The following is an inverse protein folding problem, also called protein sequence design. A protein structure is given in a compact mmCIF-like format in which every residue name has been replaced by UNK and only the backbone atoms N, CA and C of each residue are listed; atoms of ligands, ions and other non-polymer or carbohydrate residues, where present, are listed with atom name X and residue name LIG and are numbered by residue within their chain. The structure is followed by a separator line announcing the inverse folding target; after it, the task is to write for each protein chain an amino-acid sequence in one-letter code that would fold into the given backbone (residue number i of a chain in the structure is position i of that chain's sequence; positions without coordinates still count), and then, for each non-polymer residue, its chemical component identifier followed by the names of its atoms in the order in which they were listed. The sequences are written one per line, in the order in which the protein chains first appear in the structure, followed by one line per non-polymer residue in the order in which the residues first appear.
data_IF_889521696919
#
_entry.id   IF_889521696919
#
_cell.length_a   1.000
_cell.length_b   1.000
_cell.length_c   1.000
_cell.angle_alpha   90.00
_cell.angle_beta   90.00
_cell.angle_gamma   90.00
#
_symmetry.space_group_name_H-M   'P 1'
#
loop_
_entity.id
_entity.type
_entity.pdbx_description
1 polymer ?
#
# COMPACT_ATOMS: atom_id res chain seq x y z
N UNK A 1 1.10 -13.21 -11.48
CA UNK A 1 0.85 -13.14 -10.49
C UNK A 1 0.95 -12.27 -9.56
N UNK A 2 0.81 -11.87 -8.13
CA UNK A 2 1.23 -10.66 -7.39
C UNK A 2 0.83 -11.58 -5.93
N UNK A 3 1.94 -11.54 -5.73
CA UNK A 3 2.01 -12.26 -4.39
C UNK A 3 2.98 -12.01 -3.21
N UNK A 4 2.94 -11.57 -1.64
CA UNK A 4 3.94 -11.16 -0.52
C UNK A 4 3.46 -11.54 0.40
N UNK A 5 4.06 -11.27 1.16
CA UNK A 5 3.98 -11.69 2.62
C UNK A 5 4.52 -10.17 3.64
N UNK A 6 3.58 -9.43 3.89
CA UNK A 6 4.01 -8.57 5.15
C UNK A 6 3.96 -8.56 6.41
N UNK A 7 5.18 -8.67 6.86
CA UNK A 7 5.39 -9.33 8.43
C UNK A 7 5.80 -7.63 9.58
N UNK A 8 5.13 -7.36 10.56
CA UNK A 8 5.51 -6.63 11.47
C UNK A 8 6.33 -7.45 12.96
N UNK A 9 7.26 -7.00 13.08
CA UNK A 9 8.21 -7.88 14.28
C UNK A 9 8.20 -6.75 15.52
N UNK A 10 8.12 -6.83 16.91
CA UNK A 10 8.56 -6.36 18.10
C UNK A 10 10.12 -6.10 18.16
N UNK A 11 10.86 -5.42 17.57
CA UNK A 11 12.17 -5.77 17.96
C UNK A 11 12.84 -5.02 19.15
N UNK A 12 11.81 -4.81 20.43
CA UNK A 12 12.32 -4.58 21.20
C UNK A 12 12.68 -5.64 22.38
N UNK A 13 11.30 -7.00 21.41
CA UNK A 13 11.38 -8.25 22.37
C UNK A 13 13.09 -9.15 22.43
N UNK A 14 13.05 -10.01 23.31
CA UNK A 14 14.48 -10.86 23.48
C UNK A 14 14.59 -11.52 21.92
N UNK A 15 13.37 -12.37 21.86
CA UNK A 15 12.93 -13.05 20.38
C UNK A 15 12.81 -12.46 19.06
N UNK A 16 12.61 -10.73 19.16
CA UNK A 16 12.14 -10.33 17.77
C UNK A 16 10.96 -10.67 17.57
N UNK A 17 9.46 -10.80 18.29
CA UNK A 17 8.64 -11.34 18.20
C UNK A 17 8.15 -10.79 16.79
N UNK A 18 7.43 -11.96 16.11
CA UNK A 18 6.24 -12.03 15.00
C UNK A 18 4.83 -10.85 15.54
N UNK A 19 5.01 -9.82 15.37
CA UNK A 19 3.24 -9.20 15.32
C UNK A 19 1.91 -10.14 15.09
N UNK A 20 2.57 -9.75 13.50
CA UNK A 20 1.40 -9.83 12.60
C UNK A 20 2.10 -9.94 11.10
N UNK A 21 1.35 -11.30 10.50
CA UNK A 21 2.16 -11.15 9.03
C UNK A 21 0.76 -11.60 8.30
N UNK A 22 0.89 -10.80 6.96
CA UNK A 22 -0.32 -10.69 6.03
C UNK A 22 -0.26 -11.04 4.52
N UNK A 23 -0.64 -12.35 4.35
CA UNK A 23 -0.43 -13.23 3.12
C UNK A 23 -1.33 -12.86 1.55
N UNK A 24 -0.64 -11.59 1.05
CA UNK A 24 -1.40 -11.64 -0.10
C UNK A 24 -1.04 -12.44 -1.69
N UNK A 25 -2.32 -12.53 -2.35
CA UNK A 25 -1.97 -12.68 -3.17
C UNK A 25 -3.53 -12.55 -4.51
N UNK A 26 -2.75 -12.08 -5.99
CA UNK A 26 -3.87 -11.70 -6.62
C UNK A 26 -3.28 -11.94 -8.27
N UNK A 27 -4.68 -12.18 -8.99
CA UNK A 27 -4.63 -12.00 -10.16
C UNK A 27 -4.73 -10.82 -10.82
N UNK A 28 -3.95 -10.41 -11.14
CA UNK A 28 -3.88 -8.63 -11.93
C UNK A 28 -4.39 -8.58 -13.77
N UNK A 29 -5.14 -7.86 -14.04
CA UNK A 29 -5.41 -7.85 -15.50
C UNK A 29 -5.23 -6.33 -15.74
N UNK A 30 -4.21 -6.07 -15.89
CA UNK A 30 -3.55 -4.48 -16.35
C UNK A 30 -4.10 -4.13 -18.08
N UNK A 31 -4.37 -3.30 -18.37
CA UNK A 31 -4.31 -2.26 -19.50
C UNK A 31 -3.79 -1.08 -19.69
N UNK A 32 -3.25 -0.61 -20.69
CA UNK A 32 -2.87 0.67 -21.13
C UNK A 32 -3.19 1.35 -22.72
N UNK A 33 -3.76 2.62 -22.20
CA UNK A 33 -3.78 3.46 -24.01
C UNK A 33 -3.35 4.25 -23.52
N UNK A 34 -2.21 5.16 -24.47
CA UNK A 34 -1.66 6.49 -24.06
C UNK A 34 -1.40 6.50 -22.87
N UNK A 35 -1.86 7.47 -22.52
CA UNK A 35 -1.83 7.99 -20.90
C UNK A 35 -2.58 7.59 -19.94
N UNK A 36 -3.93 6.41 -20.90
CA UNK A 36 -4.83 6.23 -19.49
C UNK A 36 -4.32 4.77 -19.49
N UNK A 37 -4.03 4.30 -17.99
CA UNK A 37 -3.44 2.79 -17.33
C UNK A 37 -4.94 2.12 -16.67
N UNK A 38 -5.31 1.18 -16.35
CA UNK A 38 -6.16 0.81 -15.50
C UNK A 38 -5.61 -0.62 -15.14
N UNK A 39 -5.94 -0.85 -13.86
CA UNK A 39 -5.41 -2.40 -13.05
C UNK A 39 -6.50 -2.71 -12.58
N UNK A 40 -7.33 -3.88 -12.95
CA UNK A 40 -8.63 -5.11 -12.24
C UNK A 40 -7.70 -5.73 -11.21
N UNK A 41 -7.81 -6.41 -9.75
CA UNK A 41 -7.07 -7.58 -9.86
C UNK A 41 -8.77 -8.17 -8.39
N UNK A 42 -8.52 -9.95 -8.70
CA UNK A 42 -8.90 -10.55 -7.83
C UNK A 42 -7.60 -11.19 -7.20
N UNK A 43 -8.12 -10.88 -5.59
CA UNK A 43 -7.30 -10.91 -4.84
C UNK A 43 -7.69 -12.50 -3.58
N UNK A 44 -6.96 -12.89 -2.89
CA UNK A 44 -7.01 -13.31 -1.25
C UNK A 44 -6.28 -12.30 -0.70
N UNK A 45 -6.48 -12.22 0.89
CA UNK A 45 -5.40 -11.81 1.16
C UNK A 45 -6.30 -12.58 3.32
N UNK A 46 -4.94 -13.15 4.05
CA UNK A 46 -5.21 -13.67 4.79
C UNK A 46 -4.24 -13.17 5.79
N UNK A 47 -4.73 -13.10 7.69
CA UNK A 47 -3.89 -12.18 8.28
C UNK A 47 -3.42 -13.47 9.71
N UNK A 48 -2.05 -13.47 10.11
CA UNK A 48 -2.04 -14.37 11.63
C UNK A 48 -0.92 -13.40 12.32
N UNK A 49 -1.66 -13.51 13.50
CA UNK A 49 -0.80 -13.22 14.92
C UNK A 49 0.34 -13.96 14.77
N UNK A 50 1.38 -13.29 15.28
CA UNK A 50 2.58 -14.48 15.97
C UNK A 50 2.11 -14.87 17.05
N UNK A 51 2.59 -16.13 17.09
CA UNK A 51 2.20 -16.98 18.21
C UNK A 51 2.66 -16.32 20.01
N UNK A 52 4.22 -15.67 19.81
CA UNK A 52 4.76 -14.99 20.62
C UNK A 52 4.11 -13.95 20.74
N UNK A 53 3.38 -13.13 20.43
CA UNK A 53 2.40 -11.90 20.29
C UNK A 53 0.96 -12.18 21.32
N UNK A 54 0.26 -13.47 20.92
CA UNK A 54 -0.57 -14.01 21.64
C UNK A 54 -0.33 -14.17 22.61
N UNK A 55 0.49 -15.30 23.00
CA UNK A 55 1.18 -15.96 24.39
C UNK A 55 1.23 -14.20 25.26
N UNK A 56 1.91 -13.48 24.95
CA UNK A 56 2.33 -12.03 25.81
C UNK A 56 0.52 -10.96 25.92
N UNK A 57 -0.07 -11.10 25.12
CA UNK A 57 -1.11 -10.19 25.45
C UNK A 57 -2.33 -10.83 26.06
N UNK A 58 -2.57 -12.18 25.82
CA UNK A 58 -3.96 -13.26 25.86
C UNK A 58 -4.81 -12.41 24.66
N UNK A 59 -4.40 -11.81 23.70
CA UNK A 59 -5.45 -11.17 22.95
C UNK A 59 -6.20 -12.62 22.27
N UNK A 60 -7.37 -12.46 21.85
CA UNK A 60 -8.35 -13.16 21.33
C UNK A 60 -7.68 -13.33 19.70
N UNK A 61 -7.66 -14.75 19.33
CA UNK A 61 -7.18 -14.49 17.43
C UNK A 61 -8.31 -14.43 17.19
N UNK A 62 -8.77 -13.59 16.04
CA UNK A 62 -9.01 -13.33 15.27
C UNK A 62 -8.48 -14.21 13.64
N UNK A 63 -9.38 -15.37 12.95
CA UNK A 63 -9.23 -15.24 11.90
C UNK A 63 -9.81 -14.36 10.23
N UNK A 64 -8.52 -13.26 10.27
CA UNK A 64 -8.65 -12.29 9.15
C UNK A 64 -8.37 -13.28 8.09
N UNK A 65 -9.63 -13.27 7.33
CA UNK A 65 -8.99 -13.89 5.66
C UNK A 65 -10.45 -13.29 5.39
N UNK A 66 -10.04 -12.48 3.70
CA UNK A 66 -10.77 -12.16 2.89
C UNK A 66 -10.42 -11.82 1.25
N UNK A 67 -11.05 -12.41 0.30
CA UNK A 67 -11.15 -12.04 -0.94
C UNK A 67 -12.20 -11.15 -1.39
N UNK A 68 -11.42 -10.55 -2.61
CA UNK A 68 -12.01 -9.37 -3.11
C UNK A 68 -11.27 -9.29 -4.59
N UNK A 69 -12.44 -8.14 -5.41
CA UNK A 69 -12.24 -7.59 -6.02
C UNK A 69 -11.40 -6.06 -6.01
N UNK A 70 -10.32 -5.59 -6.59
CA UNK A 70 -10.31 -4.09 -6.61
C UNK A 70 -10.34 -3.79 -8.01
N UNK A 71 -9.87 -2.61 -8.33
CA UNK A 71 -10.22 -1.78 -9.81
C UNK A 71 -9.46 -0.10 -9.89
N UNK A 72 -8.72 -0.05 -10.19
CA UNK A 72 -8.34 1.81 -10.48
C UNK A 72 -7.76 1.74 -11.57
N UNK A 73 -8.29 3.17 -12.20
CA UNK A 73 -7.65 3.62 -13.36
C UNK A 73 -6.75 5.19 -12.74
N UNK A 74 -6.01 5.14 -13.82
CA UNK A 74 -4.94 6.85 -13.55
C UNK A 74 -4.65 7.07 -14.84
N UNK A 75 -4.66 8.37 -14.84
CA UNK A 75 -4.06 9.10 -16.29
C UNK A 75 -3.15 10.53 -15.87
N UNK A 76 -2.27 10.36 -17.11
CA UNK A 76 -1.19 10.86 -16.97
C UNK A 76 -0.92 12.40 -17.65
N UNK A 77 -0.98 13.51 -16.83
CA UNK A 77 -0.85 14.65 -17.62
C UNK A 77 0.52 15.28 -17.71
N UNK A 78 0.67 16.50 -18.51
CA UNK A 78 2.01 16.93 -19.24
C UNK A 78 3.31 15.66 -19.22
N UNK A 79 3.27 14.98 -19.96
CA UNK A 79 4.08 13.96 -20.81
C UNK A 79 4.83 13.11 -19.13
N UNK A 80 3.86 12.82 -18.43
CA UNK A 80 3.74 12.11 -16.95
C UNK A 80 4.48 12.58 -15.79
N UNK A 81 4.49 14.20 -16.04
CA UNK A 81 4.91 14.68 -14.86
C UNK A 81 3.85 14.85 -14.04
N UNK A 82 2.43 14.24 -13.91
CA UNK A 82 1.08 14.32 -13.14
C UNK A 82 0.94 13.30 -13.21
N UNK A 83 0.70 12.36 -12.79
CA UNK A 83 -0.59 11.10 -12.67
C UNK A 83 -1.33 11.24 -11.13
N UNK A 84 -2.81 10.88 -11.71
CA UNK A 84 -3.96 10.92 -10.81
C UNK A 84 -4.40 9.49 -10.97
N UNK A 85 -5.15 9.38 -10.11
CA UNK A 85 -5.53 7.89 -9.97
C UNK A 85 -6.45 7.84 -9.04
N UNK A 86 -7.72 6.75 -9.29
CA UNK A 86 -8.75 6.60 -8.30
C UNK A 86 -9.22 5.01 -8.75
N UNK A 87 -10.13 4.72 -7.85
CA UNK A 87 -10.50 3.25 -7.30
C UNK A 87 -11.18 2.83 -6.90
N UNK A 88 -11.58 1.47 -6.59
CA UNK A 88 -12.59 1.18 -5.76
C UNK A 88 -12.61 -0.26 -5.39
N UNK A 89 -12.76 -1.15 -4.41
CA UNK A 89 -12.87 -2.26 -4.32
C UNK A 89 -13.73 -2.87 -3.36
N UNK A 90 -13.71 -4.18 -3.37
CA UNK A 90 -14.99 -5.06 -2.48
C UNK A 90 -15.01 -6.55 -2.54
N UNK A 91 -14.84 -6.39 -1.15
CA UNK A 91 -14.35 -7.94 -0.74
C UNK A 91 -16.23 -8.94 -0.96
N UNK A 92 -15.88 -9.87 -1.27
CA UNK A 92 -17.19 -10.81 -1.77
C UNK A 92 -17.14 -12.40 -0.66
N UNK A 93 -15.53 -12.70 -0.26
CA UNK A 93 -15.92 -13.48 0.76
C UNK A 93 -15.30 -12.88 2.10
N UNK A 94 -15.27 -13.64 3.07
CA UNK A 94 -14.82 -12.46 4.22
C UNK A 94 -15.02 -13.20 5.84
N UNK A 95 -13.79 -13.23 6.18
CA UNK A 95 -13.69 -13.84 7.66
C UNK A 95 -12.89 -13.15 8.51
N UNK A 96 -13.81 -12.20 9.54
CA UNK A 96 -15.53 -12.47 9.48
C UNK A 96 -16.04 -11.87 9.20
N UNK A 97 -17.12 -12.26 9.00
CA UNK A 97 -18.50 -11.58 7.75
C UNK A 97 -18.66 -10.70 8.24
N UNK A 98 -18.33 -9.71 9.54
CA UNK A 98 -19.08 -8.82 9.99
C UNK A 98 -17.83 -7.41 9.25
N UNK A 99 -16.84 -7.72 8.40
CA UNK A 99 -16.08 -6.86 8.15
C UNK A 99 -16.74 -6.36 6.94
N UNK A 100 -17.12 -4.94 6.86
CA UNK A 100 -17.59 -4.18 5.76
C UNK A 100 -17.43 -4.23 4.24
N UNK A 101 -17.95 -4.49 3.27
CA UNK A 101 -17.14 -4.76 2.33
C UNK A 101 -16.42 -3.47 1.22
N UNK A 102 -16.61 -2.31 1.39
CA UNK A 102 -16.65 -1.25 0.21
C UNK A 102 -14.98 -0.51 0.40
N UNK A 103 -14.43 -0.16 -0.28
CA UNK A 103 -13.16 0.44 -0.28
C UNK A 103 -13.18 1.37 -1.22
N UNK A 104 -12.36 2.67 -0.81
CA UNK A 104 -12.19 3.47 -2.05
C UNK A 104 -10.68 3.95 -2.17
N UNK A 105 -10.57 4.17 -3.01
CA UNK A 105 -8.67 5.13 -3.09
C UNK A 105 -8.38 5.80 -4.02
N UNK A 106 -7.59 7.09 -3.80
CA UNK A 106 -7.38 7.83 -4.76
C UNK A 106 -6.35 9.07 -4.62
N UNK A 107 -5.26 9.33 -5.22
CA UNK A 107 -4.25 10.06 -5.20
C UNK A 107 -3.61 10.88 -6.11
N UNK A 108 -2.52 11.10 -6.68
CA UNK A 108 -1.58 12.18 -7.34
C UNK A 108 -0.19 11.29 -6.80
N UNK A 109 0.97 11.18 -7.94
CA UNK A 109 1.84 11.43 -7.93
C UNK A 109 2.64 12.39 -8.98
N UNK A 110 3.28 12.80 -8.21
CA UNK A 110 3.98 14.23 -8.99
C UNK A 110 5.71 13.66 -9.37
N UNK A 111 6.38 13.71 -10.40
CA UNK A 111 7.32 13.07 -10.69
C UNK A 111 8.07 14.98 -11.87
N UNK A 112 8.80 15.24 -10.88
CA UNK A 112 9.08 16.70 -11.31
C UNK A 112 9.64 16.96 -13.36
N UNK A 113 9.52 17.35 -13.97
CA UNK A 113 10.18 17.33 -14.89
C UNK A 113 11.76 18.40 -14.98
N UNK A 114 11.74 18.81 -14.26
CA UNK A 114 13.37 19.31 -13.80
C UNK A 114 14.17 18.59 -13.04
N UNK A 115 15.29 18.65 -13.01
CA UNK A 115 15.89 18.75 -14.14
C UNK A 115 15.76 17.75 -14.97
N UNK A 116 15.84 17.80 -16.13
CA UNK A 116 16.20 16.97 -17.95
C UNK A 116 16.11 15.56 -17.25
N UNK A 117 15.87 15.14 -17.77
CA UNK A 117 16.01 13.14 -17.45
C UNK A 117 17.53 13.02 -17.42
N UNK A 118 18.28 13.64 -18.71
CA UNK A 118 19.97 13.29 -18.46
C UNK A 118 20.14 13.94 -17.07
N UNK A 119 19.41 14.57 -16.30
CA UNK A 119 20.26 14.46 -15.61
C UNK A 119 21.03 13.56 -14.31
N UNK A 120 19.60 12.38 -14.52
CA UNK A 120 19.71 10.90 -14.22
C UNK A 120 19.37 10.92 -12.65
N UNK A 121 18.45 11.90 -12.09
CA UNK A 121 17.74 12.51 -10.99
C UNK A 121 16.71 13.37 -11.25
N UNK A 122 15.64 13.04 -10.49
CA UNK A 122 14.73 13.80 -10.32
C UNK A 122 13.94 14.07 -8.75
N UNK A 123 13.33 15.54 -8.52
CA UNK A 123 12.31 15.10 -7.55
C UNK A 123 10.77 14.32 -7.63
N UNK A 124 10.40 13.67 -6.29
CA UNK A 124 9.20 13.20 -6.79
C UNK A 124 8.35 13.67 -5.46
N UNK A 125 7.06 13.31 -5.55
CA UNK A 125 5.98 13.46 -4.77
C UNK A 125 4.63 12.66 -4.62
N UNK A 126 3.98 12.32 -3.88
CA UNK A 126 3.19 11.97 -4.01
C UNK A 126 1.74 11.65 -2.72
N UNK A 127 0.61 11.99 -3.18
CA UNK A 127 -0.41 11.68 -1.57
C UNK A 127 -1.48 11.02 -2.19
N UNK A 128 -1.95 9.81 -1.56
CA UNK A 128 -2.89 8.82 -1.14
C UNK A 128 -3.73 8.77 -0.48
N UNK A 129 -5.53 8.62 -0.33
CA UNK A 129 -6.40 8.75 0.69
C UNK A 129 -7.02 7.62 0.13
N UNK A 130 -7.67 6.70 1.27
CA UNK A 130 -7.76 5.54 1.38
C UNK A 130 -9.38 5.96 2.19
N UNK A 131 -10.29 5.16 1.69
CA UNK A 131 -11.78 4.95 2.62
C UNK A 131 -12.04 3.41 2.59
N UNK A 132 -12.36 3.32 3.88
CA UNK A 132 -13.09 2.06 3.63
C UNK A 132 -14.08 2.00 4.71
N UNK A 133 -15.27 0.96 4.42
CA UNK A 133 -16.69 0.88 4.96
C UNK A 133 -16.46 0.58 6.60
N UNK A 134 -15.55 -0.28 6.20
CA UNK A 134 -15.62 -0.71 7.97
C UNK A 134 -15.10 0.69 8.99
N UNK A 135 -14.63 1.46 8.43
CA UNK A 135 -13.74 2.04 9.50
C UNK A 135 -14.87 3.70 9.25
N UNK A 136 -16.28 3.64 8.89
CA UNK A 136 -17.33 4.50 8.44
C UNK A 136 -16.74 5.17 7.55
N UNK A 137 -15.70 5.16 6.64
CA UNK A 137 -15.90 5.69 5.81
C UNK A 137 -14.53 7.14 6.25
N UNK A 138 -14.05 7.22 7.27
CA UNK A 138 -12.86 7.69 8.26
C UNK A 138 -11.69 7.66 7.03
N UNK A 139 -11.08 8.99 6.92
CA UNK A 139 -10.27 9.28 5.97
C UNK A 139 -8.71 8.06 6.17
N UNK A 140 -7.97 7.73 5.17
CA UNK A 140 -6.75 7.62 5.90
C UNK A 140 -5.67 8.37 4.57
N UNK A 141 -4.70 8.99 5.02
CA UNK A 141 -3.85 9.92 4.40
C UNK A 141 -2.32 9.44 4.52
N UNK A 142 -1.67 9.40 3.27
CA UNK A 142 -0.36 9.41 3.08
C UNK A 142 0.33 10.40 2.00
N UNK A 143 1.34 10.68 3.06
CA UNK A 143 1.98 11.60 1.90
C UNK A 143 3.51 10.98 1.71
N UNK A 144 4.31 11.26 0.63
CA UNK A 144 5.68 10.84 -0.24
C UNK A 144 6.44 11.63 -0.61
N UNK A 145 7.99 12.15 -0.18
CA UNK A 145 8.67 13.21 -1.32
C UNK A 145 10.22 12.93 -1.06
N UNK A 146 10.39 12.78 -2.07
CA UNK A 146 11.79 12.59 -2.13
C UNK A 146 12.43 12.88 -3.55
N UNK A 147 13.79 11.99 -3.57
CA UNK A 147 14.54 11.84 -4.96
C UNK A 147 14.44 10.46 -5.76
N UNK A 148 13.81 10.25 -7.16
CA UNK A 148 14.22 9.48 -7.59
C UNK A 148 15.68 9.51 -8.29
N UNK A 149 16.59 8.54 -8.73
CA UNK A 149 17.68 8.26 -9.39
C UNK A 149 17.30 7.47 -10.44
N UNK A 150 17.91 7.70 -11.76
CA UNK A 150 17.86 7.13 -12.61
C UNK A 150 18.88 6.74 -13.09
N UNK A 151 18.99 4.88 -13.60
CA UNK A 151 19.82 4.42 -14.50
C UNK A 151 21.05 3.87 -12.88
N UNK A 152 20.26 3.61 -11.55
CA UNK A 152 21.24 2.73 -10.89
C UNK A 152 21.17 1.29 -11.52
N UNK A 153 22.32 0.82 -11.48
CA UNK A 153 22.76 -0.46 -12.19
C UNK A 153 22.00 -1.36 -13.26
N UNK A 154 22.54 -0.31 -13.88
CA UNK A 154 22.30 -0.87 -15.69
C UNK A 154 21.17 -0.01 -16.34
N UNK A 155 19.93 0.02 -15.53
CA UNK A 155 18.85 0.33 -16.15
C UNK A 155 17.75 0.36 -15.25
N UNK A 156 17.57 0.51 -13.81
CA UNK A 156 16.77 0.27 -12.77
C UNK A 156 16.87 1.89 -11.73
N UNK A 157 15.65 2.21 -11.31
CA UNK A 157 15.43 3.26 -10.67
C UNK A 157 15.37 3.40 -9.19
N UNK A 158 16.28 4.09 -8.74
CA UNK A 158 16.26 4.04 -7.13
C UNK A 158 15.10 5.16 -6.31
N UNK A 159 14.61 5.07 -5.41
CA UNK A 159 13.59 6.14 -4.75
C UNK A 159 14.19 6.14 -3.32
N UNK A 160 14.54 7.57 -3.16
CA UNK A 160 14.63 7.77 -1.59
C UNK A 160 13.76 8.54 -1.20
N UNK A 161 12.61 8.01 -0.45
CA UNK A 161 11.40 9.18 0.06
C UNK A 161 11.54 9.06 1.43
N UNK A 162 10.92 10.71 2.00
CA UNK A 162 10.22 10.68 3.56
C UNK A 162 8.82 10.87 3.16
N UNK A 163 8.23 9.84 4.06
CA UNK A 163 7.11 8.85 4.00
C UNK A 163 6.17 9.83 5.81
N UNK A 164 5.06 10.10 5.62
CA UNK A 164 4.27 10.56 6.41
C UNK A 164 2.67 9.55 6.16
N UNK A 165 2.02 9.22 7.13
CA UNK A 165 1.07 8.39 7.23
C UNK A 165 0.25 8.55 8.69
N UNK A 166 -0.79 9.17 8.19
CA UNK A 166 -2.00 9.65 9.54
C UNK A 166 -3.38 8.69 9.00
N UNK A 167 -3.65 7.36 9.78
CA UNK A 167 -4.73 6.39 9.53
C UNK A 167 -5.02 5.80 10.20
N UNK A 168 -5.57 4.47 10.15
CA UNK A 168 -6.04 3.48 10.65
C UNK A 168 -4.91 2.23 9.79
N UNK A 169 -4.41 1.62 10.63
CA UNK A 169 -3.69 0.40 10.51
C UNK A 169 -3.62 -0.63 9.15
N UNK A 170 -3.01 -0.16 8.56
CA UNK A 170 -3.18 -1.03 7.20
C UNK A 170 -2.57 -3.07 8.00
N UNK A 171 -2.45 -3.10 8.70
CA UNK A 171 -1.64 -4.43 9.26
C UNK A 171 -3.09 -5.62 10.34
N UNK A 172 -3.29 -6.10 9.26
CA UNK A 172 -3.75 -7.50 9.85
C UNK A 172 -5.03 -6.75 11.05
N UNK A 173 -5.12 -7.47 11.92
CA UNK A 173 -6.41 -7.39 12.80
C UNK A 173 -6.49 -6.43 13.19
N UNK A 174 -5.32 -5.23 13.35
CA UNK A 174 -5.37 -3.51 13.83
C UNK A 174 -5.85 -2.48 12.83
N UNK A 175 -6.72 -3.06 12.02
CA UNK A 175 -7.50 -2.51 10.75
C UNK A 175 -8.47 -1.33 11.59
N UNK A 176 -8.67 -1.37 12.59
CA UNK A 176 -9.48 -0.35 13.22
C UNK A 176 -8.59 0.52 14.24
N UNK A 177 -7.28 0.43 14.57
CA UNK A 177 -6.42 1.24 15.31
C UNK A 177 -6.19 2.10 14.47
N UNK A 178 -6.43 3.56 15.00
CA UNK A 178 -5.69 4.38 14.27
C UNK A 178 -4.02 4.37 14.60
N UNK A 179 -3.00 4.75 13.57
CA UNK A 179 -1.36 5.43 13.71
C UNK A 179 -1.57 6.44 13.01
N UNK A 180 0.02 7.16 13.54
CA UNK A 180 0.64 7.98 12.92
C UNK A 180 2.58 7.63 12.81
N UNK A 181 2.67 7.76 11.85
CA UNK A 181 4.74 8.08 11.80
C UNK A 181 5.00 8.86 10.74
N UNK A 182 6.20 9.26 11.08
CA UNK A 182 7.12 9.32 9.73
C UNK A 182 8.15 8.20 9.58
N UNK A 183 8.83 8.52 8.05
CA UNK A 183 9.59 7.68 7.84
C UNK A 183 10.38 7.97 6.84
N UNK A 184 11.55 6.74 6.70
CA UNK A 184 12.50 6.86 5.56
C UNK A 184 12.48 5.70 4.72
N UNK A 185 12.03 5.48 3.47
CA UNK A 185 12.19 4.37 2.06
C UNK A 185 13.40 4.58 1.06
N UNK A 186 13.58 3.27 1.06
CA UNK A 186 14.65 2.90 -0.16
C UNK A 186 13.69 2.00 -1.30
N UNK A 187 13.24 2.72 -2.12
CA UNK A 187 12.40 1.53 -3.16
C UNK A 187 13.62 0.82 -4.47
N UNK A 188 13.69 0.26 -4.69
CA UNK A 188 14.01 -0.33 -6.34
C UNK A 188 13.07 -1.14 -6.97
N UNK A 189 13.14 -0.18 -8.21
CA UNK A 189 11.69 -0.76 -9.00
C UNK A 189 12.61 -1.95 -10.14
N UNK A 190 11.93 -3.11 -10.39
CA UNK A 190 12.88 -3.92 -11.00
C UNK A 190 11.65 -3.83 -12.57
#
# INVERSE_FOLDING_TARGET
VQAGVFAIFDLDAVSKDLINADYFVALPFGFRRGDLSGLLRVFHQSSHLGDEFLLRTRSQRINLSYEGLDGKVSYEFWGDALRVYGGAGYLFDRDPASIQPWSLQYGAEFASPWPSRNAGWRPIAAVDFQHREENEWSMDFSARAGVQLDGVLASRNMQILFEYFFGHSPNGQFFKSKIEYIGLGAHFHF
#
